data_IF_742462372806
#
_entry.id   IF_742462372806
#
_cell.length_a   1.000
_cell.length_b   1.000
_cell.length_c   1.000
_cell.angle_alpha   90.00
_cell.angle_beta   90.00
_cell.angle_gamma   90.00
#
_symmetry.space_group_name_H-M   'P 1'
#
loop_
_entity.id
_entity.type
_entity.pdbx_description
1 polymer ?
#
# COMPACT_ATOMS: atom_id res chain seq x y z
N UNK A 1 -3.17 7.60 0.31
CA UNK A 1 -3.90 6.78 -0.05
C UNK A 1 -4.13 8.11 -1.12
N UNK A 2 -4.92 8.67 -2.33
CA UNK A 2 -5.27 9.66 -3.16
C UNK A 2 -5.53 9.29 -4.76
N UNK A 3 -5.91 10.03 -5.34
CA UNK A 3 -6.33 10.14 -7.07
C UNK A 3 -5.56 9.78 -7.06
N UNK A 4 -5.34 9.62 -8.88
CA UNK A 4 -3.86 9.79 -9.60
C UNK A 4 -3.23 11.21 -9.81
N UNK A 5 -1.88 11.44 -10.13
CA UNK A 5 -1.23 12.62 -10.33
C UNK A 5 -1.53 14.06 -9.12
N UNK A 6 -2.26 13.32 -7.72
CA UNK A 6 -2.23 14.64 -6.47
C UNK A 6 -0.96 14.69 -6.09
N UNK A 7 0.04 13.81 -6.54
CA UNK A 7 1.52 13.79 -6.34
C UNK A 7 2.08 12.42 -5.34
N UNK A 8 1.42 11.98 -5.12
CA UNK A 8 1.87 10.55 -3.86
C UNK A 8 3.03 10.03 -4.04
N UNK A 9 3.49 10.24 -5.22
CA UNK A 9 5.00 8.77 -5.78
C UNK A 9 5.79 10.36 -5.69
N UNK A 10 5.38 11.43 -5.90
CA UNK A 10 6.10 12.84 -5.41
C UNK A 10 6.49 13.05 -3.98
N UNK A 11 5.69 13.08 -3.40
CA UNK A 11 6.03 12.97 -1.63
C UNK A 11 6.55 11.72 -1.50
N UNK A 12 6.27 10.70 -1.61
CA UNK A 12 7.13 9.25 -1.54
C UNK A 12 8.53 9.75 -1.60
N UNK A 13 8.69 10.07 -2.98
CA UNK A 13 10.15 10.13 -3.32
C UNK A 13 10.94 11.27 -2.60
N UNK A 14 10.05 12.43 -2.26
CA UNK A 14 10.77 13.34 -1.26
C UNK A 14 11.13 13.33 -0.60
N UNK A 15 10.34 12.48 0.95
CA UNK A 15 10.36 11.73 1.79
C UNK A 15 11.63 11.00 2.41
N UNK A 16 12.01 9.73 1.71
CA UNK A 16 12.20 9.10 1.80
C UNK A 16 13.96 8.85 1.55
N UNK A 17 15.09 8.52 2.25
CA UNK A 17 16.28 8.84 2.18
C UNK A 17 16.97 7.86 1.29
N UNK A 18 16.19 7.06 0.66
CA UNK A 18 16.34 6.05 -0.59
C UNK A 18 15.36 5.78 -1.34
N UNK A 19 15.39 6.08 -2.48
CA UNK A 19 14.84 5.37 -3.91
C UNK A 19 13.66 4.50 -3.57
N UNK A 20 12.22 5.10 -3.31
CA UNK A 20 11.63 3.73 -2.85
C UNK A 20 11.84 2.36 -3.76
N UNK A 21 11.58 1.38 -3.26
CA UNK A 21 11.90 0.77 -2.88
C UNK A 21 10.14 -0.48 -3.70
N UNK A 22 9.95 -1.26 -4.19
CA UNK A 22 9.13 -1.55 -5.19
C UNK A 22 8.81 -2.90 -4.42
N UNK A 23 7.95 -3.29 -3.11
CA UNK A 23 7.48 -4.40 -2.39
C UNK A 23 7.37 -5.95 -2.73
N UNK A 24 7.86 -6.38 -3.94
CA UNK A 24 7.39 -7.55 -4.31
C UNK A 24 6.59 -8.62 -3.22
N UNK A 25 5.43 -8.67 -3.38
CA UNK A 25 4.38 -9.06 -2.41
C UNK A 25 4.27 -10.32 -3.16
N UNK A 26 4.90 -11.63 -2.80
CA UNK A 26 4.23 -12.71 -3.48
C UNK A 26 2.78 -13.28 -3.23
N UNK A 27 1.61 -13.39 -4.42
CA UNK A 27 0.13 -12.68 -4.51
C UNK A 27 -0.51 -11.71 -5.25
N UNK A 28 0.45 -10.55 -5.12
CA UNK A 28 -0.31 -9.08 -5.56
C UNK A 28 0.22 -8.71 -6.97
N UNK A 29 -0.38 -8.57 -7.64
CA UNK A 29 -0.61 -7.60 -9.07
C UNK A 29 -0.11 -6.60 -8.67
N UNK A 30 -0.45 -5.94 -7.50
CA UNK A 30 0.24 -4.07 -7.38
C UNK A 30 0.96 -4.15 -6.33
N UNK A 31 1.67 -3.45 -6.71
CA UNK A 31 3.13 -3.51 -5.98
C UNK A 31 3.26 -2.35 -5.03
N UNK A 32 2.99 -2.14 -3.92
CA UNK A 32 3.16 -0.81 -3.10
C UNK A 32 4.76 -0.68 -3.48
N UNK A 33 4.92 1.00 -3.67
CA UNK A 33 6.21 1.66 -3.73
C UNK A 33 6.39 1.99 -1.72
N UNK A 34 7.41 1.41 -1.49
CA UNK A 34 8.09 1.68 -0.12
C UNK A 34 8.89 2.71 0.22
N UNK A 35 8.38 3.90 1.32
CA UNK A 35 9.78 4.91 1.40
C UNK A 35 9.94 4.78 3.04
N UNK A 36 11.42 4.88 3.19
CA UNK A 36 11.53 4.88 4.73
C UNK A 36 12.19 6.41 5.03
N UNK A 37 11.26 6.92 5.52
CA UNK A 37 11.38 8.63 6.18
C UNK A 37 11.93 8.55 7.42
N UNK A 38 13.08 9.26 7.35
CA UNK A 38 13.63 9.68 8.35
C UNK A 38 13.80 10.73 9.32
N UNK A 39 13.36 11.16 10.28
CA UNK A 39 13.28 12.37 10.87
C UNK A 39 14.68 13.09 11.57
N UNK A 40 15.41 12.05 11.69
CA UNK A 40 16.48 12.39 12.56
C UNK A 40 16.39 11.93 13.60
N UNK A 41 17.73 11.17 14.23
CA UNK A 41 18.07 11.16 16.12
C UNK A 41 17.41 9.78 16.00
N UNK A 42 17.63 9.06 15.04
CA UNK A 42 17.54 7.32 15.18
C UNK A 42 15.45 7.56 14.48
N UNK A 43 15.09 8.35 14.74
CA UNK A 43 13.37 8.34 14.37
C UNK A 43 13.01 8.39 12.80
N UNK A 44 12.24 7.30 12.98
CA UNK A 44 11.78 6.72 11.24
C UNK A 44 10.71 5.88 11.04
N UNK A 45 10.41 5.98 10.19
CA UNK A 45 8.82 5.45 10.06
C UNK A 45 8.81 4.46 8.61
N UNK A 46 8.04 4.06 8.08
CA UNK A 46 7.77 3.50 6.63
C UNK A 46 6.33 4.09 6.12
N UNK A 47 6.89 4.55 4.91
CA UNK A 47 5.47 5.75 4.13
C UNK A 47 5.34 4.61 2.89
N UNK A 48 3.97 4.06 2.72
CA UNK A 48 3.14 3.76 1.55
C UNK A 48 2.70 4.32 0.44
N UNK A 49 3.19 4.45 -0.42
CA UNK A 49 2.15 4.70 -1.66
C UNK A 49 1.51 3.35 -2.21
N UNK A 50 0.53 3.27 -2.31
CA UNK A 50 0.10 2.04 -2.68
C UNK A 50 -1.34 2.42 -4.12
N UNK A 51 -0.75 2.09 -5.41
CA UNK A 51 -1.39 2.57 -6.32
C UNK A 51 -2.90 1.58 -6.04
N UNK A 52 -3.89 2.16 -7.21
CA UNK A 52 -4.81 1.30 -7.40
C UNK A 52 -6.09 1.56 -6.63
N UNK A 53 -6.13 3.13 -5.85
CA UNK A 53 -7.60 2.98 -4.97
C UNK A 53 -8.66 4.05 -5.70
N UNK A 54 -8.75 3.66 -6.86
CA UNK A 54 -9.82 4.23 -7.55
C UNK A 54 -10.66 4.02 -9.03
N UNK A 55 -11.52 3.95 -8.79
CA UNK A 55 -12.79 3.05 -10.20
C UNK A 55 -12.58 1.70 -10.59
N UNK A 56 -13.64 1.11 -9.83
CA UNK A 56 -13.64 0.37 -9.67
C UNK A 56 -13.26 -0.99 -9.15
N UNK A 57 -12.88 -0.70 -8.08
CA UNK A 57 -12.35 -1.88 -6.88
C UNK A 57 -13.48 -2.33 -6.31
N UNK A 58 -14.65 -1.82 -5.62
CA UNK A 58 -15.92 -2.57 -5.13
C UNK A 58 -16.45 -3.08 -6.66
N UNK A 59 -16.34 -3.01 -7.33
CA UNK A 59 -17.33 -3.85 -8.62
C UNK A 59 -16.74 -5.10 -9.19
N UNK A 60 -15.53 -5.55 -7.95
CA UNK A 60 -15.40 -7.01 -8.47
C UNK A 60 -14.55 -7.70 -9.33
N UNK A 61 -13.79 -6.84 -10.05
CA UNK A 61 -12.44 -6.51 -10.81
C UNK A 61 -11.26 -7.37 -9.94
N UNK A 62 -11.30 -8.53 -9.27
CA UNK A 62 -10.23 -9.05 -8.30
C UNK A 62 -8.99 -8.34 -7.63
N UNK A 63 -8.25 -6.92 -7.97
CA UNK A 63 -7.57 -5.91 -8.01
C UNK A 63 -8.40 -5.78 -6.45
N UNK A 64 -8.94 -5.16 -6.07
CA UNK A 64 -9.13 -4.13 -4.21
C UNK A 64 -9.05 -5.40 -3.23
N UNK A 65 -9.79 -6.32 -3.45
CA UNK A 65 -9.29 -6.96 -2.04
C UNK A 65 -7.54 -7.19 -1.69
N UNK A 66 -7.06 -7.59 -2.48
CA UNK A 66 -5.39 -7.23 -2.39
C UNK A 66 -4.82 -6.29 -1.91
N UNK A 67 -4.90 -5.35 -2.53
CA UNK A 67 -4.83 -3.52 -2.36
C UNK A 67 -5.20 -3.84 -0.79
N UNK A 68 -6.60 -3.50 -0.38
CA UNK A 68 -7.03 -3.35 0.65
C UNK A 68 -6.25 -4.29 1.87
N UNK A 69 -5.39 -5.17 1.60
CA UNK A 69 -4.81 -6.06 2.84
C UNK A 69 -3.61 -5.06 3.47
N UNK A 70 -3.35 -4.34 2.17
CA UNK A 70 -1.87 -3.68 2.64
C UNK A 70 -2.44 -2.37 3.43
N UNK A 71 -3.49 -2.10 3.29
CA UNK A 71 -4.10 -0.66 3.99
C UNK A 71 -4.75 -1.73 5.91
N UNK A 72 -5.01 -2.57 5.52
CA UNK A 72 -5.43 -2.98 6.49
C UNK A 72 -3.86 -3.28 7.99
N UNK A 73 -3.30 -3.42 7.34
CA UNK A 73 -1.38 -3.18 8.12
C UNK A 73 -0.74 -1.90 8.59
N UNK A 74 -1.69 -0.84 7.89
CA UNK A 74 -0.86 0.44 8.28
C UNK A 74 -1.64 1.03 9.81
N UNK A 75 -0.48 1.93 10.48
CA UNK A 75 -1.18 2.39 11.65
C UNK A 75 -2.03 3.87 11.38
N UNK A 76 -2.19 4.62 10.16
CA UNK A 76 -2.42 5.80 9.92
C UNK A 76 -2.71 5.88 8.67
N UNK A 77 -3.66 6.43 7.95
CA UNK A 77 -4.04 6.61 6.47
C UNK A 77 -3.73 8.12 6.62
N UNK A 78 -2.81 8.74 5.05
CA UNK A 78 -2.48 10.05 4.46
C UNK A 78 -3.27 9.98 3.40
N UNK A 79 -4.44 10.78 3.35
CA UNK A 79 -4.97 11.35 2.05
C UNK A 79 -4.34 12.15 1.51
N UNK A 80 -3.65 12.16 0.21
CA UNK A 80 -3.06 12.94 -0.69
C UNK A 80 -4.00 13.82 -1.69
N UNK A 81 -4.57 14.96 -1.47
CA UNK A 81 -5.40 15.44 -2.42
C UNK A 81 -4.98 17.07 -3.41
N UNK A 82 -5.35 16.90 -4.37
CA UNK A 82 -4.62 18.13 -5.09
C UNK A 82 -5.17 19.07 -4.94
N UNK A 83 -4.85 19.91 -4.20
CA UNK A 83 -5.74 21.30 -3.47
C UNK A 83 -5.76 22.68 -4.65
N UNK A 84 -5.05 22.33 -5.68
CA UNK A 84 -4.78 23.12 -6.52
C UNK A 84 -5.82 23.13 -7.94
N UNK A 85 -7.00 21.91 -7.93
CA UNK A 85 -7.49 21.28 -8.47
C UNK A 85 -6.87 21.18 -10.20
N UNK A 86 -5.63 20.97 -10.28
CA UNK A 86 -5.32 21.26 -11.04
C UNK A 86 -5.89 19.85 -12.59
N UNK A 87 -6.30 19.25 -12.42
CA UNK A 87 -6.86 18.48 -13.15
C UNK A 87 -8.73 18.40 -13.08
N UNK A 88 -8.85 19.56 -12.47
CA UNK A 88 -10.44 20.01 -12.12
C UNK A 88 -11.56 18.99 -11.62
N UNK A 89 -11.09 18.26 -10.59
CA UNK A 89 -11.19 17.77 -9.70
C UNK A 89 -11.57 18.44 -8.14
N UNK A 90 -12.50 18.57 -7.51
CA UNK A 90 -13.08 18.64 -6.15
C UNK A 90 -11.88 17.65 -4.87
N UNK A 91 -11.06 18.64 -4.52
CA UNK A 91 -10.23 17.97 -3.65
C UNK A 91 -11.04 17.63 -2.13
N UNK A 92 -12.05 17.65 -1.77
CA UNK A 92 -13.06 17.49 -0.74
C UNK A 92 -13.87 16.60 -1.67
N UNK A 93 -14.10 16.10 -2.48
CA UNK A 93 -15.53 14.75 -3.09
C UNK A 93 -14.26 14.08 -3.41
N UNK A 94 -13.39 14.10 -4.06
CA UNK A 94 -12.15 13.06 -3.56
C UNK A 94 -11.64 12.45 -2.23
N UNK A 95 -11.32 13.22 -1.03
CA UNK A 95 -11.22 12.87 0.35
C UNK A 95 -12.94 11.84 0.27
N UNK A 96 -13.85 11.90 0.40
CA UNK A 96 -15.00 11.21 0.69
C UNK A 96 -15.20 10.68 -0.16
N UNK A 97 -14.77 10.50 -1.55
CA UNK A 97 -15.12 8.93 -2.35
C UNK A 97 -13.64 7.77 -1.92
N UNK A 98 -13.04 8.53 -1.30
CA UNK A 98 -12.05 7.40 -0.70
C UNK A 98 -12.26 7.11 0.33
N UNK A 99 -12.97 7.74 1.63
CA UNK A 99 -13.93 7.20 2.54
C UNK A 99 -14.66 6.18 2.16
N UNK A 100 -15.56 6.34 1.16
CA UNK A 100 -16.81 5.85 1.34
C UNK A 100 -16.10 4.19 0.55
N UNK A 101 -15.18 4.41 -0.49
CA UNK A 101 -14.54 3.01 -1.08
C UNK A 101 -13.99 2.32 0.06
N UNK A 102 -13.48 2.77 1.00
CA UNK A 102 -12.28 2.21 2.37
C UNK A 102 -13.90 1.51 3.18
N UNK A 103 -15.08 2.60 2.77
CA UNK A 103 -15.95 2.21 4.14
C UNK A 103 -16.83 0.96 3.67
N UNK A 104 -16.80 0.94 2.54
CA UNK A 104 -17.85 -0.09 1.82
C UNK A 104 -16.25 -1.90 1.68
N UNK A 105 -15.76 -1.33 1.57
CA UNK A 105 -14.59 -2.60 1.95
C UNK A 105 -14.79 -2.92 3.71
N UNK A 106 -14.02 -2.34 4.43
CA UNK A 106 -14.05 -2.86 5.38
C UNK A 106 -14.29 -1.37 6.68
N UNK A 107 -15.33 -0.86 6.87
CA UNK A 107 -15.56 -0.30 7.76
C UNK A 107 -14.66 0.34 9.05
N UNK A 108 -13.76 -0.81 9.65
CA UNK A 108 -12.62 -1.13 10.53
C UNK A 108 -11.26 0.24 9.88
N UNK A 109 -11.59 0.14 8.76
CA UNK A 109 -10.65 1.53 8.36
C UNK A 109 -10.61 2.90 8.34
N UNK A 110 -11.66 3.13 8.55
CA UNK A 110 -12.27 4.50 9.11
C UNK A 110 -12.07 4.49 10.32
N UNK A 111 -11.72 3.79 11.10
CA UNK A 111 -11.85 3.73 12.61
C UNK A 111 -10.05 4.60 12.71
N UNK A 112 -9.08 3.82 11.59
CA UNK A 112 -7.98 4.64 11.68
C UNK A 112 -7.33 5.91 11.90
N UNK A 113 -6.34 6.38 12.76
CA UNK A 113 -5.61 7.77 12.77
C UNK A 113 -6.04 7.98 11.48
N UNK A 114 -6.59 9.38 10.56
CA UNK A 114 -6.39 10.20 9.04
C UNK A 114 -5.71 11.06 9.42
N UNK A 115 -5.29 11.41 7.90
CA UNK A 115 -4.80 12.76 8.13
C UNK A 115 -4.84 13.35 6.69
N UNK A 116 -5.06 14.24 6.32
CA UNK A 116 -5.10 15.24 5.14
C UNK A 116 -3.69 15.97 4.47
N UNK A 117 -2.71 15.71 3.15
CA UNK A 117 -2.31 16.02 2.64
C UNK A 117 -2.85 17.33 1.69
N UNK A 118 -3.24 18.55 1.61
CA UNK A 118 -3.36 19.20 0.79
C UNK A 118 -2.13 20.10 -0.26
N UNK A 119 -1.74 18.72 -1.49
CA UNK A 119 -0.93 19.19 -2.35
C UNK A 119 -0.71 20.18 -2.88
N UNK A 120 0.21 20.75 -3.75
CA UNK A 120 0.43 21.76 -5.19
C UNK A 120 0.09 22.54 -4.44
N UNK A 121 -0.26 23.21 -3.33
CA UNK A 121 -0.65 24.69 -2.69
C UNK A 121 0.12 25.53 -3.72
N UNK A 122 1.73 25.74 -4.18
CA UNK A 122 2.15 26.34 -4.84
C UNK A 122 1.80 26.71 -6.45
N UNK A 123 0.50 25.87 -6.57
CA UNK A 123 0.00 26.31 -8.31
C UNK A 123 -1.47 26.25 -7.78
N UNK A 124 -1.53 26.55 -6.40
CA UNK A 124 -2.85 27.86 -6.19
C UNK A 124 -2.73 29.30 -6.73
N UNK A 125 -4.00 29.70 -7.91
CA UNK A 125 -3.20 30.75 -8.21
C UNK A 125 -4.58 32.04 -8.12
N UNK A 126 -5.58 30.89 -8.17
CA UNK A 126 -6.99 31.76 -7.81
C UNK A 126 -6.34 32.98 -6.43
N UNK A 127 -6.48 33.94 -6.56
CA UNK A 127 -6.43 34.90 -5.11
C UNK A 127 -7.61 34.78 -3.90
N UNK A 128 -8.77 34.66 -4.92
CA UNK A 128 -10.05 34.36 -4.00
C UNK A 128 -10.47 33.42 -3.21
N UNK A 129 -9.52 32.22 -3.87
CA UNK A 129 -9.83 30.59 -3.22
C UNK A 129 -8.51 29.96 -2.07
N UNK A 130 -9.49 29.68 -1.15
CA UNK A 130 -8.82 28.95 -0.05
C UNK A 130 -8.69 27.32 0.03
N UNK A 131 -8.14 26.69 -0.64
CA UNK A 131 -8.79 25.41 -0.81
C UNK A 131 -8.54 24.91 0.55
N UNK A 132 -7.36 24.94 0.56
CA UNK A 132 -6.63 24.24 2.83
C UNK A 132 -7.75 25.32 3.44
N UNK A 133 -8.40 26.05 3.24
CA UNK A 133 -9.35 26.75 4.36
C UNK A 133 -10.57 25.65 4.40
N UNK A 134 -11.09 25.50 3.34
CA UNK A 134 -12.28 24.96 3.12
C UNK A 134 -12.30 23.38 3.14
N UNK A 135 -10.94 22.46 3.20
CA UNK A 135 -10.50 21.26 3.24
C UNK A 135 -10.36 21.27 5.24
N UNK A 136 -10.31 22.46 5.83
CA UNK A 136 -9.93 22.25 7.22
C UNK A 136 -11.18 22.46 7.76
N UNK A 137 -12.01 23.21 7.82
CA UNK A 137 -13.68 23.53 7.51
C UNK A 137 -14.48 22.13 7.30
N UNK A 138 -14.16 21.69 6.62
CA UNK A 138 -14.70 20.26 6.27
C UNK A 138 -14.29 19.13 7.53
N UNK A 139 -13.19 18.42 7.38
CA UNK A 139 -12.50 17.73 8.11
C UNK A 139 -12.19 18.16 9.35
N UNK A 140 -11.41 19.09 9.72
CA UNK A 140 -10.66 19.02 11.29
C UNK A 140 -11.97 18.86 11.80
N UNK A 141 -13.46 19.14 11.82
CA UNK A 141 -14.58 19.10 12.75
C UNK A 141 -14.88 17.59 13.17
N UNK A 142 -14.20 16.39 11.99
CA UNK A 142 -14.67 15.01 11.84
C UNK A 142 -12.95 14.70 12.58
N UNK A 143 -12.45 15.30 13.17
CA UNK A 143 -10.58 14.74 13.89
C UNK A 143 -9.85 14.52 13.42
N UNK A 144 -10.22 14.88 11.32
CA UNK A 144 -9.09 14.63 10.40
C UNK A 144 -8.33 15.99 10.35
N UNK A 145 -6.90 15.88 10.57
CA UNK A 145 -6.28 17.27 10.86
C UNK A 145 -5.81 17.13 9.25
N UNK A 146 -6.17 18.67 8.84
CA UNK A 146 -5.40 18.91 7.47
C UNK A 146 -3.95 20.01 7.02
N UNK A 147 -3.22 19.07 6.30
CA UNK A 147 -1.94 19.94 6.41
C UNK A 147 -1.58 20.11 4.43
N UNK A 148 -1.55 21.48 4.65
CA UNK A 148 -0.99 22.60 3.57
C UNK A 148 0.65 22.18 3.16
N UNK A 149 0.78 21.57 1.70
CA UNK A 149 2.04 21.34 1.44
C UNK A 149 2.30 21.43 0.28
N UNK A 150 3.54 21.83 0.15
CA UNK A 150 4.11 21.34 -1.45
C UNK A 150 4.85 20.32 -1.45
N UNK A 151 4.37 19.18 -2.34
CA UNK A 151 5.84 18.10 -2.77
C UNK A 151 7.02 18.29 -3.24
N UNK A 152 6.85 19.37 -4.45
CA UNK A 152 7.91 19.85 -4.92
C UNK A 152 8.59 20.77 -4.00
N UNK A 153 8.22 22.14 -3.37
CA UNK A 153 9.32 22.93 -3.07
C UNK A 153 9.40 22.08 -1.33
N UNK A 154 8.66 20.97 -1.02
CA UNK A 154 9.30 20.86 0.66
C UNK A 154 8.32 21.19 0.99
N UNK A 155 7.50 22.60 1.17
CA UNK A 155 6.81 23.63 2.26
C UNK A 155 5.73 22.38 2.73
N UNK A 156 5.66 22.39 4.31
CA UNK A 156 4.68 22.14 5.15
C UNK A 156 5.05 20.86 5.31
N UNK A 157 5.50 20.22 4.76
CA UNK A 157 6.10 18.62 4.47
C UNK A 157 6.69 18.18 5.58
N UNK A 158 7.52 19.04 6.51
CA UNK A 158 8.06 18.32 7.57
C UNK A 158 7.27 18.13 9.05
N UNK A 159 5.92 19.65 9.25
CA UNK A 159 5.24 19.73 10.07
C UNK A 159 3.94 18.44 10.04
N UNK A 160 3.86 17.83 8.43
CA UNK A 160 2.82 16.42 8.46
C UNK A 160 4.09 15.28 8.88
N UNK A 161 4.93 14.89 8.84
CA UNK A 161 5.63 14.33 9.03
C UNK A 161 5.97 13.66 10.36
N UNK A 162 6.12 14.77 11.44
CA UNK A 162 6.11 15.09 12.27
C UNK A 162 4.97 14.54 13.36
N UNK A 163 4.05 15.34 12.89
CA UNK A 163 2.25 14.62 12.95
C UNK A 163 1.80 13.27 12.78
N UNK A 164 2.82 12.92 11.18
CA UNK A 164 2.31 11.08 11.39
C UNK A 164 3.43 10.34 12.16
N UNK A 165 4.69 10.69 12.49
CA UNK A 165 5.35 9.75 13.42
C UNK A 165 4.65 9.95 14.83
N UNK A 166 4.37 11.21 15.04
CA UNK A 166 3.74 11.01 16.58
C UNK A 166 2.35 10.10 16.68
N UNK A 167 1.38 10.04 16.05
CA UNK A 167 0.06 9.63 15.14
C UNK A 167 0.91 7.70 15.26
N UNK A 168 2.10 7.81 14.56
CA UNK A 168 1.87 6.20 14.57
C UNK A 168 2.74 5.69 15.93
N UNK A 169 3.47 6.61 17.03
CA UNK A 169 4.16 5.98 18.10
C UNK A 169 3.25 5.87 18.83
N UNK A 170 2.08 6.72 19.26
CA UNK A 170 0.73 6.83 19.96
C UNK A 170 -0.44 5.43 20.05
N UNK A 171 -0.01 4.67 18.62
CA UNK A 171 -0.93 4.14 18.16
C UNK A 171 -0.35 2.47 18.21
N UNK A 172 -1.23 2.24 19.76
CA UNK A 172 -0.25 0.67 20.04
C UNK A 172 -1.16 -0.55 19.10
N UNK A 173 -0.90 -0.85 17.81
CA UNK A 173 -1.31 -1.74 17.07
C UNK A 173 -0.62 -3.23 17.20
N UNK A 174 -0.90 -3.95 18.18
CA UNK A 174 -0.11 -5.55 17.81
C UNK A 174 -0.19 -5.49 16.72
N UNK A 175 0.43 -5.96 15.65
CA UNK A 175 0.16 -6.80 13.87
C UNK A 175 -0.42 -7.71 14.76
N UNK A 176 -1.90 -7.96 13.99
CA UNK A 176 -2.66 -8.83 13.80
C UNK A 176 -2.05 -10.15 12.86
N UNK A 177 -1.60 -11.04 13.89
CA UNK A 177 -1.33 -12.15 13.13
C UNK A 177 -2.49 -12.91 12.26
N UNK A 178 -2.42 -12.57 10.97
CA UNK A 178 -3.73 -13.17 10.68
C UNK A 178 -3.06 -14.67 10.55
N UNK A 179 -4.16 -15.57 11.77
CA UNK A 179 -4.18 -17.36 11.13
C UNK A 179 -3.94 -17.79 9.96
N UNK A 180 -2.80 -18.42 9.17
CA UNK A 180 -3.44 -18.92 7.60
C UNK A 180 -4.17 -19.50 7.76
N UNK A 181 -5.20 -18.30 7.01
CA UNK A 181 -6.72 -19.25 6.73
C UNK A 181 -6.22 -20.92 5.55
N UNK A 182 -5.60 -20.44 5.36
CA UNK A 182 -5.19 -21.82 4.18
C UNK A 182 -3.26 -22.03 4.98
N UNK A 183 -3.70 -23.21 5.60
CA UNK A 183 -3.24 -23.80 5.67
C UNK A 183 -2.89 -24.85 4.38
N UNK A 184 -2.01 -24.20 3.35
CA UNK A 184 -1.33 -24.98 2.03
C UNK A 184 -0.98 -26.60 2.59
N UNK A 185 -2.45 -27.27 2.75
CA UNK A 185 -2.29 -28.47 2.74
C UNK A 185 -1.20 -28.84 1.57
N UNK A 186 -0.27 -28.89 1.36
CA UNK A 186 1.25 -29.66 0.65
C UNK A 186 0.36 -30.84 0.40
N UNK A 187 -0.32 -30.94 -1.01
CA UNK A 187 -1.31 -31.82 -1.42
C UNK A 187 0.07 -32.87 -1.73
N UNK A 188 1.63 -32.91 -1.11
CA UNK A 188 2.55 -34.08 -1.54
C UNK A 188 2.11 -34.77 -0.45
N UNK A 189 1.44 -35.61 -0.69
CA UNK A 189 1.73 -36.87 0.46
C UNK A 189 3.46 -37.15 0.69
N UNK A 190 3.95 -36.75 1.87
CA UNK A 190 5.11 -36.72 1.97
C UNK A 190 5.48 -38.33 3.00
N UNK A 191 4.44 -39.24 2.61
CA UNK A 191 4.24 -40.27 2.79
C UNK A 191 4.97 -41.68 1.73
N UNK A 192 4.37 -40.99 0.51
CA UNK A 192 4.85 -41.70 -0.72
C UNK A 192 6.32 -41.82 -0.54
N UNK A 193 6.80 -43.15 -1.16
CA UNK A 193 8.13 -43.59 -0.87
C UNK A 193 8.75 -42.85 -2.28
N UNK A 194 9.85 -42.90 -2.55
CA UNK A 194 10.67 -42.34 -4.06
C UNK A 194 11.98 -43.14 -3.47
N UNK A 195 12.64 -43.62 -4.37
CA UNK A 195 14.17 -44.22 -4.68
C UNK A 195 14.98 -43.26 -5.59
N UNK A 196 16.41 -43.68 -4.85
CA UNK A 196 17.29 -42.83 -5.66
C UNK A 196 18.48 -43.87 -5.37
N UNK A 197 18.76 -44.22 -7.11
CA UNK A 197 19.79 -44.97 -7.66
C UNK A 197 20.73 -44.92 -8.33
N UNK A 198 21.74 -45.37 -8.39
CA UNK A 198 23.09 -44.64 -9.14
C UNK A 198 22.98 -46.00 -10.53
N UNK A 199 22.77 -44.95 -11.84
CA UNK A 199 22.95 -46.75 -12.82
C UNK A 199 24.93 -46.85 -12.97
N UNK A 200 24.64 -47.97 -14.03
CA UNK A 200 26.10 -48.05 -13.98
C UNK A 200 27.29 -47.08 -15.18
N UNK A 201 26.31 -45.55 -15.65
CA UNK A 201 27.18 -44.38 -16.34
C UNK A 201 27.54 -44.02 -15.33
N UNK A 202 26.56 -44.12 -13.61
CA UNK A 202 27.31 -42.96 -12.75
C UNK A 202 25.49 -41.85 -12.75
N UNK A 203 24.79 -42.23 -13.61
CA UNK A 203 24.00 -40.91 -13.45
C UNK A 203 22.46 -41.40 -12.18
N UNK A 204 22.07 -40.28 -11.74
CA UNK A 204 21.31 -40.46 -10.56
C UNK A 204 19.79 -40.84 -10.92
N UNK A 205 19.12 -41.91 -10.76
CA UNK A 205 17.83 -42.11 -11.36
C UNK A 205 17.16 -41.53 -9.87
N UNK A 206 15.73 -41.09 -9.97
CA UNK A 206 15.06 -41.28 -8.75
C UNK A 206 13.28 -41.18 -9.48
N UNK A 207 13.00 -42.38 -8.96
CA UNK A 207 11.75 -43.02 -8.90
C UNK A 207 10.90 -42.98 -8.30
N UNK A 208 9.40 -42.67 -8.15
CA UNK A 208 8.42 -43.85 -7.47
C UNK A 208 7.06 -42.33 -7.30
N UNK A 209 5.86 -42.85 -6.89
CA UNK A 209 4.80 -42.09 -7.01
C UNK A 209 4.92 -40.76 -6.58
N UNK A 210 5.54 -40.31 -5.68
CA UNK A 210 6.17 -38.88 -5.37
C UNK A 210 6.47 -38.12 -6.44
N UNK A 211 7.45 -38.41 -7.16
CA UNK A 211 8.26 -37.65 -8.23
C UNK A 211 7.10 -37.36 -9.40
N UNK A 212 6.41 -39.01 -9.66
CA UNK A 212 5.67 -39.05 -11.25
C UNK A 212 4.53 -38.16 -10.71
N UNK A 213 3.86 -37.79 -9.29
CA UNK A 213 2.81 -37.15 -9.44
C UNK A 213 3.50 -35.62 -9.38
N UNK A 214 4.90 -35.24 -9.05
CA UNK A 214 5.13 -34.06 -9.31
C UNK A 214 5.56 -33.45 -10.43
N UNK A 215 6.46 -34.47 -11.48
CA UNK A 215 5.80 -34.47 -12.79
C UNK A 215 4.90 -34.29 -13.91
N UNK A 216 3.75 -35.06 -12.77
CA UNK A 216 2.51 -34.53 -13.81
C UNK A 216 1.45 -32.95 -13.11
N UNK A 217 2.31 -32.37 -12.59
CA UNK A 217 1.86 -30.89 -12.39
C UNK A 217 3.07 -30.06 -12.59
N UNK A 218 4.04 -30.19 -13.85
CA UNK A 218 5.27 -29.71 -14.11
C UNK A 218 4.89 -29.42 -15.77
N UNK A 219 4.99 -28.08 -16.25
CA UNK A 219 4.84 -28.02 -17.74
C UNK A 219 6.54 -28.19 -17.80
N UNK A 220 7.14 -29.40 -18.73
CA UNK A 220 8.27 -29.40 -18.86
C UNK A 220 8.76 -29.61 -20.07
N UNK A 221 8.01 -28.57 -20.52
CA UNK A 221 8.18 -27.85 -21.82
C UNK A 221 8.86 -26.01 -21.65
N UNK A 222 8.23 -25.84 -20.50
CA UNK A 222 8.33 -24.48 -20.41
C UNK A 222 9.77 -24.40 -19.64
N UNK A 223 10.89 -23.29 -19.90
CA UNK A 223 12.21 -22.87 -19.88
C UNK A 223 12.44 -22.33 -17.93
N UNK A 224 10.92 -22.81 -17.08
CA UNK A 224 11.02 -22.72 -15.35
C UNK A 224 10.64 -23.34 -15.24
N UNK A 225 9.84 -25.01 -16.18
CA UNK A 225 9.86 -26.29 -15.36
C UNK A 225 10.70 -27.21 -14.98
#
# INVERSE_FOLDING_TARGET
>A
VGFPNVGKSTLLSRVSNARPKIANYHFTTLNPHLGVVNLGDGNSFVMADIPGLIEGASEGAGLGHEFLRHIERTKVLLHVVDAASVEGRDPIEDVHAIMDELSAYNPELLKLPQAIAANKLDAVYDEGADPLADLKKEFEPMGIPVFGISAVSGEGVNDLLYYLYDVIRKTDRTPKIFEKEFEIEYVGDRSLPYTVEKDEEGIYVVEGPRIEKMLGYTNLDSEKG
#
